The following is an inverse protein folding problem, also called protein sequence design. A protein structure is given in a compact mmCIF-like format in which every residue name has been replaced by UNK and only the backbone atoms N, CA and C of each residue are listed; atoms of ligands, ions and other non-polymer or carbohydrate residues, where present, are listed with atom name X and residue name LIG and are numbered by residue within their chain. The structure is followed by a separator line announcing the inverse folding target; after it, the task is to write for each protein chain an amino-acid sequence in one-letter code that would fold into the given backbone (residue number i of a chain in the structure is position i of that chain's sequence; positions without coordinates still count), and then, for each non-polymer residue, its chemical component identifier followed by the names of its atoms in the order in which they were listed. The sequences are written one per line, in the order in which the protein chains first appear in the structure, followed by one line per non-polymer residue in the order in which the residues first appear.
data_IF_033926249343
#
_entry.id   IF_033926249343
#
_cell.length_a   1.000
_cell.length_b   1.000
_cell.length_c   1.000
_cell.angle_alpha   90.00
_cell.angle_beta   90.00
_cell.angle_gamma   90.00
#
_symmetry.space_group_name_H-M   'P 1'
#
loop_
_entity.id
_entity.type
_entity.pdbx_description
1 polymer ?
#
# COMPACT_ATOMS: atom_id res chain seq x y z
N UNK A 1 19.30 -5.99 -4.42
CA UNK A 1 17.86 -5.88 -5.05
C UNK A 1 16.78 -4.95 -3.96
N UNK A 2 17.19 -5.14 -3.16
CA UNK A 2 16.00 -4.28 -2.12
C UNK A 2 16.27 -3.28 -1.64
N UNK A 3 18.17 -3.41 -1.12
CA UNK A 3 19.18 -2.28 -1.27
C UNK A 3 19.51 -1.31 -2.32
N UNK A 4 19.58 -1.72 -3.23
CA UNK A 4 19.37 -0.98 -4.43
C UNK A 4 18.59 -0.12 -4.73
N UNK A 5 17.06 -0.06 -4.64
CA UNK A 5 16.23 0.12 -4.83
C UNK A 5 15.56 1.22 -3.16
N UNK A 6 15.98 0.72 -2.46
CA UNK A 6 16.44 2.03 -1.39
C UNK A 6 17.34 2.92 -1.48
N UNK A 7 18.60 2.85 -1.92
CA UNK A 7 19.62 3.91 -2.36
C UNK A 7 19.59 4.86 -3.16
N UNK A 8 18.67 4.06 -4.74
CA UNK A 8 18.12 5.02 -5.78
C UNK A 8 17.21 5.81 -5.34
N UNK A 9 16.43 5.23 -4.29
CA UNK A 9 15.19 6.51 -4.54
C UNK A 9 15.51 7.56 -3.35
N UNK A 10 16.61 7.28 -2.30
CA UNK A 10 17.05 7.77 -1.37
C UNK A 10 17.97 8.86 -2.37
N UNK A 11 18.61 8.59 -3.07
CA UNK A 11 19.14 9.91 -4.16
C UNK A 11 18.37 10.60 -4.67
N UNK A 12 17.46 10.17 -5.33
CA UNK A 12 16.42 11.05 -6.06
C UNK A 12 15.78 11.69 -5.10
N UNK A 13 15.46 11.50 -3.90
CA UNK A 13 15.03 12.22 -2.87
C UNK A 13 15.87 13.44 -2.50
N UNK A 14 16.97 13.29 -2.11
CA UNK A 14 18.06 13.69 -1.68
C UNK A 14 18.20 14.68 -2.91
N UNK A 15 17.96 14.91 -4.07
CA UNK A 15 18.67 15.86 -5.53
C UNK A 15 17.44 16.48 -5.70
N UNK A 16 16.51 15.79 -5.54
CA UNK A 16 15.12 17.01 -5.46
C UNK A 16 14.43 17.66 -4.20
N UNK A 17 15.16 17.91 -3.57
CA UNK A 17 14.86 18.74 -1.84
C UNK A 17 14.04 17.96 -1.50
N UNK A 18 13.37 16.92 -1.78
CA UNK A 18 12.17 16.22 -1.34
C UNK A 18 12.12 16.32 0.46
N UNK A 19 11.31 16.42 1.17
CA UNK A 19 11.24 15.73 2.68
C UNK A 19 11.16 14.50 2.70
N UNK A 20 11.71 13.47 3.17
CA UNK A 20 11.55 11.93 3.85
C UNK A 20 12.71 11.52 5.35
N UNK A 21 11.84 10.65 5.84
CA UNK A 21 12.23 10.36 7.10
C UNK A 21 13.09 8.79 6.55
N UNK A 22 13.88 8.29 7.49
CA UNK A 22 14.16 6.72 7.43
C UNK A 22 15.15 6.53 8.16
N UNK A 23 15.43 4.98 8.43
CA UNK A 23 15.98 4.12 9.54
C UNK A 23 17.34 3.48 8.91
N UNK A 24 17.33 3.69 7.49
CA UNK A 24 18.56 3.25 6.83
C UNK A 24 17.84 1.63 6.07
N UNK A 25 16.43 1.48 6.63
CA UNK A 25 16.19 0.28 6.06
C UNK A 25 14.60 0.91 4.93
N UNK A 26 13.87 1.38 5.36
CA UNK A 26 12.90 1.99 4.65
C UNK A 26 12.96 3.30 5.03
N UNK A 27 12.04 3.83 3.44
CA UNK A 27 12.11 5.61 3.35
C UNK A 27 10.36 6.19 3.65
N UNK A 28 10.12 6.85 4.36
CA UNK A 28 8.77 7.74 4.85
C UNK A 28 9.03 8.33 4.02
N UNK A 29 7.83 8.45 3.01
CA UNK A 29 7.58 9.70 2.15
C UNK A 29 6.58 10.25 2.34
N UNK A 30 5.97 11.78 2.68
CA UNK A 30 4.70 11.95 2.84
C UNK A 30 3.74 12.33 1.13
N UNK A 31 3.05 11.41 0.65
CA UNK A 31 2.29 11.15 -0.33
C UNK A 31 0.76 10.10 -0.80
N UNK A 32 0.24 10.84 -1.01
CA UNK A 32 -1.37 10.23 -1.04
C UNK A 32 -1.41 8.76 -1.55
N UNK A 33 -0.57 8.87 -2.98
CA UNK A 33 -0.40 7.68 -3.63
C UNK A 33 -0.55 6.36 -2.70
N UNK A 34 -1.14 5.39 -2.88
CA UNK A 34 -0.87 4.38 -2.36
C UNK A 34 -0.09 3.21 -2.99
N UNK A 35 0.45 4.03 -4.35
CA UNK A 35 1.33 2.98 -4.94
C UNK A 35 2.77 3.75 -4.53
N UNK A 36 3.54 3.03 -3.36
CA UNK A 36 4.83 3.27 -3.04
C UNK A 36 6.13 2.06 -3.97
N UNK A 37 6.96 2.72 -4.12
CA UNK A 37 8.09 2.03 -4.58
C UNK A 37 8.99 1.13 -3.89
N UNK A 38 9.72 0.33 -3.68
CA UNK A 38 10.27 -0.91 -2.69
C UNK A 38 11.50 -0.27 -1.99
N UNK A 39 10.56 -0.36 -1.12
CA UNK A 39 11.98 0.62 0.04
C UNK A 39 11.06 1.29 0.82
N UNK A 40 10.14 2.37 -0.29
CA UNK A 40 9.00 3.06 0.64
C UNK A 40 7.99 3.08 1.49
N UNK A 41 7.49 3.77 2.25
CA UNK A 41 6.07 3.74 2.66
C UNK A 41 5.94 5.00 2.86
N UNK A 42 4.67 4.99 1.93
CA UNK A 42 4.03 6.58 1.66
C UNK A 42 2.96 7.06 3.02
N UNK A 43 2.60 8.21 3.24
CA UNK A 43 1.86 8.40 4.53
C UNK A 43 1.41 9.64 4.20
N UNK A 44 0.16 9.83 4.31
CA UNK A 44 -0.35 11.25 4.75
C UNK A 44 -0.98 11.53 5.88
N UNK A 45 -1.24 12.80 6.09
CA UNK A 45 -2.10 13.20 7.57
C UNK A 45 -3.48 13.73 7.17
N UNK A 46 -4.41 13.48 8.39
CA UNK A 46 -6.23 13.32 8.05
C UNK A 46 -6.35 13.87 9.52
N UNK A 47 -7.35 14.90 8.95
CA UNK A 47 -8.14 15.62 10.46
C UNK A 47 -9.22 14.84 10.58
N UNK A 48 -9.52 14.02 9.69
CA UNK A 48 -11.30 13.38 10.31
C UNK A 48 -11.06 11.48 9.72
N UNK A 49 -10.99 10.80 10.78
CA UNK A 49 -10.95 9.51 10.63
C UNK A 49 -12.36 8.86 9.30
N UNK A 50 -13.61 9.56 9.47
CA UNK A 50 -14.43 9.06 8.17
C UNK A 50 -14.40 9.64 7.30
N UNK A 51 -13.88 10.71 6.79
CA UNK A 51 -13.32 10.81 5.60
C UNK A 51 -12.25 10.42 4.85
N UNK A 52 -11.32 10.08 5.68
CA UNK A 52 -10.33 9.42 4.87
C UNK A 52 -10.20 7.75 4.50
N UNK A 53 -11.56 7.18 5.89
CA UNK A 53 -11.82 5.71 5.40
C UNK A 53 -12.78 5.85 4.46
N UNK A 54 -13.53 6.58 4.22
CA UNK A 54 -14.23 7.21 2.97
C UNK A 54 -13.49 6.64 1.48
N UNK A 55 -12.54 7.74 1.70
CA UNK A 55 -11.43 8.14 0.53
C UNK A 55 -10.95 6.94 0.49
N UNK A 56 -10.64 6.17 0.93
CA UNK A 56 -10.00 5.07 1.00
C UNK A 56 -11.20 3.40 0.38
N UNK A 57 -12.00 3.53 1.06
CA UNK A 57 -12.83 2.95 0.61
C UNK A 57 -13.70 3.22 -0.49
N UNK A 58 -13.35 4.17 -1.85
CA UNK A 58 -14.15 4.36 -2.89
C UNK A 58 -13.17 4.26 -3.67
N UNK A 59 -11.77 4.09 -3.26
CA UNK A 59 -9.99 3.92 -4.10
C UNK A 59 -10.74 2.49 -4.62
N UNK A 60 -10.70 2.52 -6.42
CA UNK A 60 -10.29 0.92 -6.61
C UNK A 60 -9.02 0.46 -6.33
N UNK A 61 -8.01 1.17 -6.29
CA UNK A 61 -6.67 0.32 -6.25
C UNK A 61 -6.75 0.04 -4.67
N UNK A 62 -7.32 0.48 -3.64
CA UNK A 62 -7.45 -0.38 -2.33
C UNK A 62 -7.93 -1.18 -2.63
N UNK A 63 -7.55 -2.33 -2.07
CA UNK A 63 -7.81 -4.19 -1.85
C UNK A 63 -8.45 -3.94 -0.71
N UNK A 64 -7.51 -3.72 0.73
CA UNK A 64 -7.74 -3.90 1.68
C UNK A 64 -7.36 -2.82 2.86
N UNK A 65 -7.66 -2.48 4.08
CA UNK A 65 -7.70 -1.71 4.93
C UNK A 65 -7.23 -2.33 6.53
N UNK A 66 -6.27 -2.78 6.69
CA UNK A 66 -6.07 -3.10 8.48
C UNK A 66 -5.55 -1.93 9.11
N UNK A 67 -6.88 -2.36 10.26
CA UNK A 67 -7.16 -1.40 11.43
C UNK A 67 -7.61 -2.44 12.41
N UNK A 68 -8.21 -1.50 13.39
CA UNK A 68 -8.73 -2.75 14.33
C UNK A 68 -10.04 -2.68 14.63
N UNK A 69 -10.73 -2.10 13.41
CA UNK A 69 -11.54 -1.96 12.71
C UNK A 69 -12.36 -2.61 11.73
N UNK A 70 -10.92 -3.17 10.60
CA UNK A 70 -11.28 -3.87 9.43
C UNK A 70 -10.12 -5.13 9.45
N UNK A 71 -9.38 -5.03 8.86
CA UNK A 71 -8.36 -6.48 8.84
C UNK A 71 -7.00 -6.55 9.80
N UNK A 72 -7.44 -7.28 11.01
CA UNK A 72 -6.39 -7.20 11.97
C UNK A 72 -5.23 -7.33 11.49
N UNK A 73 -4.04 -6.46 12.34
CA UNK A 73 -2.88 -6.26 12.12
C UNK A 73 -2.07 -7.74 12.25
N UNK A 74 -1.48 -7.74 10.82
CA UNK A 74 -0.63 -9.29 9.95
C UNK A 74 -1.47 -9.90 9.66
N UNK A 75 -2.78 -9.74 9.11
CA UNK A 75 -3.72 -10.63 8.73
C UNK A 75 -4.34 -10.32 7.50
N UNK A 76 -3.63 -9.43 6.98
CA UNK A 76 -3.04 -8.87 5.36
C UNK A 76 -2.15 -10.48 4.34
N UNK A 77 -1.23 -10.48 5.40
CA UNK A 77 -0.38 -11.64 4.90
C UNK A 77 -0.84 -12.59 4.72
N UNK A 78 -2.13 -13.16 5.29
CA UNK A 78 -2.86 -14.24 5.51
C UNK A 78 -4.34 -14.36 4.65
N UNK A 79 -4.48 -14.09 3.35
CA UNK A 79 -5.30 -14.18 2.50
C UNK A 79 -5.92 -15.61 2.93
N UNK A 80 -7.34 -15.66 2.87
CA UNK A 80 -8.28 -17.25 3.07
C UNK A 80 -8.18 -17.38 1.27
N UNK A 81 -9.20 -18.32 1.18
CA UNK A 81 -9.08 -19.13 -0.20
C UNK A 81 -10.15 -18.14 -0.91
N UNK A 82 -10.93 -17.29 -0.26
CA UNK A 82 -12.01 -16.51 -0.86
C UNK A 82 -11.80 -15.21 -1.23
N UNK A 83 -10.07 -14.75 0.00
CA UNK A 83 -10.20 -13.09 0.06
C UNK A 83 -9.09 -12.63 -1.70
N UNK A 84 -10.33 -12.93 -2.19
CA UNK A 84 -9.75 -12.55 -3.96
C UNK A 84 -9.29 -11.19 -4.45
N UNK A 85 -8.56 -10.54 -4.78
CA UNK A 85 -8.72 -9.29 -5.29
C UNK A 85 -9.47 -9.08 -6.55
N UNK A 86 -10.32 -8.24 -6.38
CA UNK A 86 -11.22 -7.17 -7.52
C UNK A 86 -12.42 -8.26 -7.18
N UNK A 87 -12.81 -9.16 -6.51
CA UNK A 87 -14.24 -9.67 -6.65
C UNK A 87 -14.42 -10.69 -7.34
N UNK A 88 -13.01 -11.43 -7.67
CA UNK A 88 -13.32 -11.97 -9.38
C UNK A 88 -12.96 -13.58 -7.87
N UNK A 89 -14.10 -14.31 -9.04
CA UNK A 89 -14.04 -15.50 -8.05
C UNK A 89 -12.77 -16.12 -9.04
N UNK A 90 -11.85 -17.12 -8.69
CA UNK A 90 -10.76 -17.54 -9.19
C UNK A 90 -10.86 -18.64 -9.87
N UNK A 91 -12.36 -19.61 -9.65
CA UNK A 91 -12.86 -20.49 -10.17
C UNK A 91 -13.91 -20.45 -11.23
N UNK A 92 -14.15 -19.29 -11.30
CA UNK A 92 -14.94 -18.48 -12.38
C UNK A 92 -14.45 -17.96 -13.39
N UNK A 93 -13.08 -17.53 -13.11
CA UNK A 93 -12.25 -17.22 -14.08
C UNK A 93 -11.52 -18.21 -14.74
N UNK A 94 -11.03 -19.19 -14.31
CA UNK A 94 -10.42 -20.53 -14.24
C UNK A 94 -10.96 -21.36 -15.67
N UNK A 95 -12.62 -21.63 -15.20
CA UNK A 95 -13.28 -21.99 -16.08
C UNK A 95 -13.73 -21.23 -17.27
N UNK A 96 -13.52 -19.77 -17.64
CA UNK A 96 -13.56 -19.13 -18.71
C UNK A 96 -12.47 -18.95 -19.44
N UNK A 97 -11.48 -19.43 -18.96
CA UNK A 97 -10.72 -20.22 -20.21
C UNK A 97 -10.31 -21.27 -20.83
N UNK A 98 -11.86 -21.70 -20.55
CA UNK A 98 -12.04 -23.31 -21.76
C UNK A 98 -13.39 -23.22 -22.46
#
# INVERSE_FOLDING_TARGET
KYKNNYDYNLAIHILNKQYYMTNGSILLVENESPFSPISQLHYEYYDDEKEILKKLKNDPAIQCIVSKDHIDFGGAQCPDICDYADGVDTMAFLKSLG
#
